data_IF_539221802888
#
_entry.id   IF_539221802888
#
_cell.length_a   1.000
_cell.length_b   1.000
_cell.length_c   1.000
_cell.angle_alpha   90.00
_cell.angle_beta   90.00
_cell.angle_gamma   90.00
#
_symmetry.space_group_name_H-M   'P 1'
#
loop_
_entity.id
_entity.type
_entity.pdbx_description
1 polymer ?
#
# COMPACT_ATOMS: atom_id res chain seq x y z
N UNK A 1 -54.76 5.81 -22.81
CA UNK A 1 -54.10 7.33 -22.69
C UNK A 1 -53.15 6.80 -21.46
N UNK A 2 -51.73 6.66 -22.51
CA UNK A 2 -50.66 6.64 -21.90
C UNK A 2 -49.64 7.61 -21.73
N UNK A 3 -48.56 7.75 -20.59
CA UNK A 3 -48.10 8.85 -20.45
C UNK A 3 -46.35 8.35 -21.01
N UNK A 4 -46.06 9.25 -21.64
CA UNK A 4 -44.98 9.51 -22.24
C UNK A 4 -43.69 9.80 -22.06
N UNK A 5 -42.63 8.68 -22.05
CA UNK A 5 -41.62 8.44 -21.16
C UNK A 5 -40.61 9.80 -22.22
N UNK A 6 -40.02 10.62 -21.04
CA UNK A 6 -38.77 11.07 -21.64
C UNK A 6 -37.60 10.17 -21.39
N UNK A 7 -36.56 10.26 -22.41
CA UNK A 7 -35.26 10.10 -22.01
C UNK A 7 -34.21 10.78 -21.70
N UNK A 8 -33.71 10.34 -20.19
CA UNK A 8 -32.81 10.60 -19.66
C UNK A 8 -31.42 10.87 -20.65
N UNK A 9 -30.47 11.61 -20.77
CA UNK A 9 -29.44 12.37 -21.63
C UNK A 9 -28.26 11.64 -20.26
N UNK A 10 -27.34 10.78 -20.38
CA UNK A 10 -25.97 10.52 -20.05
C UNK A 10 -24.81 11.02 -20.29
N UNK A 11 -24.88 12.64 -19.36
CA UNK A 11 -24.00 13.31 -19.62
C UNK A 11 -23.32 13.80 -17.99
N UNK A 12 -23.16 12.79 -17.38
CA UNK A 12 -22.30 12.95 -16.29
C UNK A 12 -20.92 13.10 -16.51
N UNK A 13 -20.31 14.73 -16.60
CA UNK A 13 -19.15 14.62 -16.35
C UNK A 13 -18.26 13.94 -15.25
N UNK A 14 -17.21 13.47 -15.86
CA UNK A 14 -15.72 13.36 -15.26
C UNK A 14 -15.10 13.78 -15.16
N UNK A 15 -15.43 14.41 -13.34
CA UNK A 15 -14.27 15.13 -13.10
C UNK A 15 -12.84 14.58 -12.98
N UNK A 16 -12.52 15.12 -13.67
CA UNK A 16 -11.32 14.79 -13.86
C UNK A 16 -9.98 15.12 -12.47
N UNK A 17 -9.63 14.58 -11.99
CA UNK A 17 -9.00 14.16 -11.24
C UNK A 17 -7.45 15.07 -11.94
N UNK A 18 -7.24 15.90 -10.73
CA UNK A 18 -5.67 16.84 -11.18
C UNK A 18 -4.77 16.23 -11.12
N UNK A 19 -3.92 15.83 -12.09
CA UNK A 19 -2.66 15.23 -12.01
C UNK A 19 -1.87 15.57 -11.06
N UNK A 20 -0.83 14.39 -10.34
CA UNK A 20 -0.35 14.29 -9.29
C UNK A 20 1.26 15.15 -9.64
N UNK A 21 1.60 16.25 -8.72
CA UNK A 21 2.17 16.91 -9.28
C UNK A 21 3.99 15.77 -9.36
N UNK A 22 4.80 16.99 -10.34
CA UNK A 22 5.90 15.83 -10.91
C UNK A 22 6.71 15.23 -9.58
N UNK A 23 6.44 15.58 -8.22
CA UNK A 23 7.23 15.10 -7.18
C UNK A 23 6.74 13.80 -6.55
N UNK A 24 5.24 14.02 -6.23
CA UNK A 24 4.86 12.44 -6.27
C UNK A 24 4.80 11.30 -7.14
N UNK A 25 5.46 11.52 -8.72
CA UNK A 25 5.36 10.37 -9.35
C UNK A 25 6.76 10.24 -9.16
N UNK A 26 7.71 11.13 -8.55
CA UNK A 26 9.27 11.15 -8.85
C UNK A 26 9.01 10.32 -7.76
N UNK A 27 8.48 9.66 -6.04
CA UNK A 27 8.94 9.51 -5.15
C UNK A 27 8.05 8.43 -5.09
N UNK A 28 7.16 7.95 -5.68
CA UNK A 28 6.77 6.76 -6.07
C UNK A 28 7.11 5.64 -7.30
N UNK A 29 8.15 6.73 -8.02
CA UNK A 29 8.69 5.85 -8.68
C UNK A 29 10.05 5.60 -8.08
N UNK A 30 10.98 5.69 -7.02
CA UNK A 30 11.86 5.55 -6.60
C UNK A 30 11.63 4.54 -5.51
N UNK A 31 10.20 4.53 -4.81
CA UNK A 31 9.67 3.16 -4.19
C UNK A 31 9.54 1.97 -4.97
N UNK A 32 9.19 1.97 -6.03
CA UNK A 32 8.46 0.84 -6.45
C UNK A 32 10.55 0.39 -7.27
N UNK A 33 11.36 1.28 -7.72
CA UNK A 33 12.56 1.19 -8.05
C UNK A 33 12.96 0.25 -6.61
N UNK A 34 12.74 0.50 -5.71
CA UNK A 34 13.87 -0.20 -4.34
C UNK A 34 12.98 -1.34 -4.38
N UNK A 35 11.78 -1.88 -4.44
CA UNK A 35 11.10 -3.18 -4.31
C UNK A 35 11.40 -4.01 -5.26
N UNK A 36 11.28 -3.17 -6.45
CA UNK A 36 11.83 -4.13 -7.71
C UNK A 36 13.12 -4.68 -7.33
N UNK A 37 14.52 -3.69 -7.16
CA UNK A 37 15.63 -4.39 -6.84
C UNK A 37 16.00 -5.75 -5.99
N UNK A 38 15.37 -5.44 -4.98
CA UNK A 38 15.15 -6.43 -3.57
C UNK A 38 14.76 -7.33 -4.56
N UNK A 39 13.24 -7.92 -5.52
CA UNK A 39 12.77 -8.93 -5.55
C UNK A 39 14.08 -9.09 -7.37
N UNK A 40 14.66 -8.54 -7.48
CA UNK A 40 15.51 -9.23 -8.70
C UNK A 40 16.68 -9.14 -7.92
N UNK A 41 17.34 -9.32 -6.40
CA UNK A 41 18.42 -9.48 -6.16
C UNK A 41 17.78 -10.96 -5.78
N UNK A 42 16.95 -11.53 -5.38
CA UNK A 42 16.60 -12.41 -4.75
C UNK A 42 16.13 -13.65 -5.54
N UNK A 43 15.81 -12.82 -7.48
CA UNK A 43 15.72 -13.85 -8.44
C UNK A 43 17.21 -14.25 -8.99
N UNK A 44 17.81 -13.64 -9.22
CA UNK A 44 19.21 -13.46 -9.35
C UNK A 44 19.87 -14.61 -8.68
N UNK A 45 19.66 -14.60 -6.93
CA UNK A 45 20.61 -15.27 -6.37
C UNK A 45 20.07 -17.39 -6.80
N UNK A 46 18.85 -17.10 -7.10
CA UNK A 46 18.49 -18.42 -7.11
C UNK A 46 18.32 -19.21 -8.48
N UNK A 47 18.36 -18.61 -9.70
CA UNK A 47 19.28 -19.08 -10.89
C UNK A 47 20.75 -19.49 -10.93
N UNK A 48 21.19 -18.65 -9.60
CA UNK A 48 22.57 -19.31 -9.22
C UNK A 48 23.11 -20.20 -8.49
N UNK A 49 21.60 -20.89 -7.63
CA UNK A 49 21.52 -21.63 -6.66
C UNK A 49 21.49 -22.94 -7.68
N UNK A 50 20.09 -22.82 -8.79
CA UNK A 50 19.96 -23.98 -9.30
C UNK A 50 21.23 -24.51 -9.99
N UNK A 51 22.35 -23.54 -10.61
CA UNK A 51 23.08 -23.63 -11.43
C UNK A 51 24.14 -24.77 -10.61
N UNK A 52 24.36 -23.43 -9.09
CA UNK A 52 25.22 -24.19 -8.61
C UNK A 52 24.74 -25.70 -7.71
N UNK A 53 23.49 -26.31 -7.81
CA UNK A 53 23.24 -27.60 -7.68
C UNK A 53 23.65 -28.41 -8.42
N UNK A 54 23.51 -28.24 -9.72
CA UNK A 54 23.32 -28.97 -10.71
C UNK A 54 25.13 -29.44 -11.48
N UNK A 55 25.85 -28.04 -11.16
CA UNK A 55 27.23 -28.88 -11.87
C UNK A 55 27.96 -29.51 -10.72
N UNK A 56 27.98 -29.60 -9.66
CA UNK A 56 28.52 -30.84 -8.76
C UNK A 56 28.24 -32.31 -9.12
N UNK A 57 27.23 -32.29 -9.38
CA UNK A 57 26.06 -33.46 -9.68
C UNK A 57 26.30 -34.19 -11.22
N UNK A 58 26.38 -33.45 -12.12
CA UNK A 58 27.47 -33.37 -13.24
C UNK A 58 28.48 -33.69 -13.13
N UNK A 59 29.43 -33.06 -12.60
CA UNK A 59 30.28 -33.40 -12.13
C UNK A 59 31.22 -34.50 -11.95
N UNK A 60 30.23 -34.95 -10.63
CA UNK A 60 30.33 -36.11 -10.24
C UNK A 60 30.02 -37.33 -11.32
N UNK A 61 29.09 -37.20 -11.75
CA UNK A 61 28.60 -38.04 -13.27
C UNK A 61 29.73 -38.52 -14.15
N UNK A 62 30.46 -37.38 -14.17
CA UNK A 62 31.62 -37.27 -15.17
C UNK A 62 32.90 -37.98 -14.78
N UNK A 63 33.21 -37.81 -13.61
CA UNK A 63 34.24 -38.33 -12.57
C UNK A 63 33.99 -39.98 -12.39
N UNK A 64 32.73 -40.60 -12.58
CA UNK A 64 32.18 -41.70 -12.63
C UNK A 64 32.65 -42.81 -13.65
N UNK A 65 32.75 -41.66 -15.15
CA UNK A 65 32.82 -41.95 -16.01
C UNK A 65 31.36 -42.33 -17.03
N UNK A 66 30.72 -42.18 -16.57
CA UNK A 66 29.00 -42.35 -16.74
C UNK A 66 28.62 -41.24 -18.06
N UNK A 67 28.98 -39.98 -18.15
CA UNK A 67 28.66 -38.54 -19.25
C UNK A 67 29.73 -38.68 -19.79
N UNK A 68 29.47 -37.75 -21.21
CA UNK A 68 30.22 -37.53 -21.95
C UNK A 68 30.82 -36.33 -21.22
N UNK A 69 32.23 -36.15 -21.32
CA UNK A 69 32.94 -35.28 -20.96
C UNK A 69 32.95 -34.11 -21.81
N UNK A 70 32.86 -34.19 -22.86
CA UNK A 70 32.90 -33.43 -24.19
C UNK A 70 31.40 -32.78 -24.18
N UNK A 71 30.52 -33.10 -24.04
CA UNK A 71 28.99 -32.68 -23.74
C UNK A 71 28.78 -32.14 -22.43
N UNK A 72 29.43 -32.20 -21.45
CA UNK A 72 29.74 -31.75 -20.16
C UNK A 72 30.35 -30.42 -20.74
N UNK A 73 31.59 -30.18 -20.78
CA UNK A 73 32.90 -29.37 -21.49
C UNK A 73 31.68 -28.10 -22.04
N UNK A 74 30.93 -28.23 -23.46
CA UNK A 74 30.19 -27.15 -23.96
C UNK A 74 28.81 -26.50 -23.06
N UNK A 75 28.09 -27.89 -22.42
CA UNK A 75 27.31 -27.37 -21.70
C UNK A 75 27.35 -26.53 -20.59
N UNK A 76 28.12 -26.40 -19.42
CA UNK A 76 28.76 -26.61 -18.46
C UNK A 76 28.97 -24.29 -18.61
N UNK A 77 30.06 -24.07 -19.65
CA UNK A 77 29.95 -22.59 -20.10
C UNK A 77 29.24 -22.18 -20.69
N UNK A 78 28.30 -22.57 -21.30
CA UNK A 78 27.11 -22.14 -22.13
C UNK A 78 26.03 -21.67 -21.04
N UNK A 79 25.29 -22.60 -20.23
CA UNK A 79 25.01 -22.52 -19.25
C UNK A 79 25.57 -21.43 -18.55
N UNK A 80 26.94 -21.27 -17.65
CA UNK A 80 27.19 -19.87 -17.29
C UNK A 80 26.98 -18.55 -17.97
N UNK A 81 27.38 -18.72 -18.98
CA UNK A 81 27.39 -17.20 -20.07
C UNK A 81 25.70 -16.99 -20.46
N UNK A 82 24.75 -17.50 -20.31
CA UNK A 82 23.47 -17.56 -20.16
C UNK A 82 22.79 -16.61 -18.61
N UNK A 83 23.05 -17.60 -17.68
CA UNK A 83 23.23 -16.86 -16.22
C UNK A 83 23.35 -15.34 -16.34
N UNK A 84 24.91 -15.13 -16.74
CA UNK A 84 25.86 -14.03 -16.89
C UNK A 84 24.94 -13.06 -17.56
N UNK A 85 24.61 -13.56 -18.34
CA UNK A 85 23.64 -12.26 -19.41
C UNK A 85 22.90 -11.78 -19.00
N UNK A 86 22.31 -13.01 -18.30
CA UNK A 86 20.62 -12.74 -17.54
C UNK A 86 20.91 -11.86 -16.44
N UNK A 87 21.67 -12.21 -15.41
CA UNK A 87 22.31 -10.90 -14.61
C UNK A 87 23.04 -10.04 -14.97
N UNK A 88 23.54 -9.28 -16.28
CA UNK A 88 24.21 -8.09 -16.77
C UNK A 88 22.54 -7.82 -17.16
N UNK A 89 21.38 -8.07 -17.50
CA UNK A 89 21.03 -7.33 -18.37
C UNK A 89 19.41 -6.78 -17.50
N UNK A 90 19.56 -7.68 -16.51
CA UNK A 90 19.11 -7.01 -14.87
C UNK A 90 19.50 -6.14 -14.47
N UNK A 91 21.03 -6.18 -14.38
CA UNK A 91 21.42 -5.10 -13.57
C UNK A 91 21.94 -3.97 -14.34
N UNK A 92 22.04 -3.70 -15.69
CA UNK A 92 22.21 -2.82 -16.68
C UNK A 92 20.28 -1.87 -16.85
N UNK A 93 20.02 -2.98 -16.40
CA UNK A 93 18.26 -2.41 -16.92
C UNK A 93 17.53 -3.06 -18.14
N UNK A 94 18.45 -3.36 -19.31
CA UNK A 94 18.15 -4.03 -20.82
C UNK A 94 16.38 -4.51 -20.51
N UNK A 95 16.66 -5.87 -19.29
CA UNK A 95 15.03 -6.13 -19.28
C UNK A 95 13.98 -5.23 -19.08
N UNK A 96 14.37 -4.06 -18.77
CA UNK A 96 13.02 -3.16 -18.78
C UNK A 96 12.26 -3.57 -20.15
N UNK A 97 12.90 -3.27 -21.07
CA UNK A 97 11.97 -3.33 -22.39
C UNK A 97 11.32 -3.91 -22.83
N UNK A 98 11.75 -5.31 -21.87
CA UNK A 98 10.89 -6.71 -22.11
C UNK A 98 9.48 -7.21 -21.81
N UNK A 99 8.79 -7.68 -22.32
CA UNK A 99 7.31 -7.85 -21.43
C UNK A 99 7.59 -8.55 -20.03
N UNK A 100 8.69 -9.50 -20.31
CA UNK A 100 8.93 -10.01 -18.61
C UNK A 100 10.31 -9.07 -18.04
N UNK A 101 10.22 -8.25 -17.02
CA UNK A 101 11.60 -7.45 -17.08
C UNK A 101 12.20 -8.07 -15.86
N UNK A 102 11.89 -8.93 -15.41
CA UNK A 102 12.62 -10.13 -14.33
C UNK A 102 13.17 -11.23 -15.16
N UNK A 103 13.33 -11.21 -16.35
CA UNK A 103 13.36 -12.84 -16.77
C UNK A 103 12.35 -13.90 -16.69
N UNK A 104 11.85 -13.98 -15.25
CA UNK A 104 11.82 -15.23 -14.77
C UNK A 104 10.89 -16.28 -15.64
N UNK A 105 9.92 -15.94 -16.25
CA UNK A 105 9.51 -16.71 -17.29
C UNK A 105 10.83 -17.86 -18.17
N UNK A 106 11.62 -17.09 -18.75
CA UNK A 106 12.61 -17.61 -19.61
C UNK A 106 13.46 -18.47 -19.18
N UNK A 107 14.08 -17.96 -18.00
CA UNK A 107 15.21 -18.40 -16.50
C UNK A 107 14.34 -19.70 -16.52
N UNK A 108 13.27 -20.19 -16.61
CA UNK A 108 12.63 -20.77 -15.49
C UNK A 108 12.21 -22.14 -16.48
N UNK A 109 12.20 -21.51 -17.96
CA UNK A 109 11.69 -22.84 -19.08
C UNK A 109 13.64 -23.31 -19.65
N UNK A 110 14.38 -22.20 -19.52
CA UNK A 110 15.63 -22.53 -19.74
C UNK A 110 16.40 -23.44 -18.68
N UNK A 111 15.90 -23.48 -17.35
CA UNK A 111 16.80 -24.45 -16.49
C UNK A 111 15.64 -25.38 -16.42
N UNK A 112 14.23 -25.85 -16.90
CA UNK A 112 13.67 -27.23 -17.00
C UNK A 112 14.63 -27.87 -18.59
N UNK A 113 14.59 -26.93 -19.43
CA UNK A 113 14.67 -27.75 -20.51
C UNK A 113 16.37 -28.36 -20.57
N UNK A 114 17.29 -27.34 -19.55
CA UNK A 114 18.64 -27.64 -19.01
C UNK A 114 18.50 -29.46 -18.36
N UNK A 115 17.79 -29.16 -17.38
CA UNK A 115 17.26 -30.44 -16.86
C UNK A 115 17.14 -31.37 -17.62
N UNK A 116 16.73 -31.59 -19.02
CA UNK A 116 16.33 -32.41 -20.02
C UNK A 116 17.41 -32.66 -20.45
N UNK A 117 18.84 -31.85 -20.91
CA UNK A 117 19.62 -32.03 -21.89
C UNK A 117 20.57 -32.81 -20.96
N UNK A 118 20.55 -32.24 -19.12
CA UNK A 118 21.64 -33.02 -18.45
C UNK A 118 21.19 -34.49 -18.35
N UNK A 119 19.89 -35.00 -18.62
CA UNK A 119 18.95 -36.45 -18.32
C UNK A 119 19.49 -36.98 -19.36
N UNK A 120 19.56 -36.11 -20.94
CA UNK A 120 20.40 -36.81 -21.85
C UNK A 120 21.97 -37.30 -21.84
N UNK A 121 22.40 -36.49 -20.92
CA UNK A 121 24.02 -36.72 -21.20
C UNK A 121 24.63 -37.38 -19.92
N UNK A 122 23.84 -37.94 -19.47
CA UNK A 122 23.89 -38.69 -17.46
C UNK A 122 23.80 -39.73 -17.57
N UNK A 123 23.34 -40.59 -18.96
CA UNK A 123 23.38 -42.35 -19.45
C UNK A 123 22.75 -42.61 -18.46
N UNK A 124 23.20 -43.40 -17.43
CA UNK A 124 23.10 -44.58 -16.82
C UNK A 124 22.51 -44.03 -15.38
N UNK A 125 23.22 -42.88 -15.28
CA UNK A 125 22.89 -42.20 -13.86
C UNK A 125 22.15 -41.06 -14.18
N UNK A 126 21.47 -41.31 -15.08
CA UNK A 126 20.24 -39.90 -15.38
C UNK A 126 19.30 -39.83 -14.30
N UNK A 127 18.96 -41.07 -13.51
CA UNK A 127 17.93 -40.73 -12.56
C UNK A 127 18.12 -39.58 -11.25
N UNK A 128 19.26 -38.98 -11.28
CA UNK A 128 19.82 -38.53 -10.36
C UNK A 128 19.57 -37.09 -10.75
N UNK A 129 19.45 -36.72 -12.45
CA UNK A 129 19.23 -35.72 -12.76
C UNK A 129 17.74 -35.14 -12.63
N UNK A 130 16.50 -36.32 -12.20
CA UNK A 130 15.16 -35.73 -11.97
C UNK A 130 14.91 -35.17 -11.01
N UNK A 131 15.11 -35.14 -9.62
CA UNK A 131 15.33 -34.09 -8.67
C UNK A 131 15.26 -32.34 -8.91
N UNK A 132 16.16 -32.51 -9.75
CA UNK A 132 16.11 -30.93 -10.40
C UNK A 132 14.69 -30.33 -11.26
N UNK A 133 13.88 -31.03 -11.72
CA UNK A 133 13.17 -30.58 -12.28
C UNK A 133 11.98 -30.25 -10.71
N UNK A 134 12.29 -31.03 -9.71
CA UNK A 134 11.78 -30.36 -8.43
C UNK A 134 11.92 -29.24 -8.14
N UNK A 135 12.91 -28.88 -7.94
CA UNK A 135 13.57 -27.23 -8.01
C UNK A 135 13.71 -26.52 -8.85
N UNK A 136 13.24 -26.45 -10.10
CA UNK A 136 12.58 -25.48 -11.16
C UNK A 136 11.01 -25.46 -10.93
N UNK A 137 10.78 -26.05 -10.55
CA UNK A 137 8.56 -26.38 -10.53
C UNK A 137 8.69 -25.47 -8.85
N UNK A 138 9.49 -25.52 -7.90
CA UNK A 138 9.21 -25.08 -6.77
C UNK A 138 9.10 -23.66 -7.36
N UNK A 139 10.66 -22.89 -7.94
CA UNK A 139 10.94 -21.56 -8.31
C UNK A 139 9.55 -21.26 -8.92
N UNK A 140 8.83 -21.90 -10.34
CA UNK A 140 8.15 -21.42 -11.07
C UNK A 140 6.66 -21.15 -9.97
N UNK A 141 6.46 -22.08 -8.96
CA UNK A 141 5.58 -21.92 -7.92
C UNK A 141 5.18 -20.21 -7.28
N UNK A 142 6.39 -19.90 -6.72
CA UNK A 142 7.00 -18.58 -5.89
C UNK A 142 7.00 -17.78 -7.26
N UNK A 143 7.03 -17.73 -8.44
CA UNK A 143 7.47 -16.61 -9.08
C UNK A 143 6.54 -16.28 -10.53
N UNK A 144 5.65 -17.07 -10.91
CA UNK A 144 4.78 -17.58 -11.79
C UNK A 144 2.95 -17.46 -11.41
N UNK A 145 2.01 -17.68 -12.11
CA UNK A 145 0.96 -18.00 -12.50
C UNK A 145 0.80 -19.17 -12.53
N UNK A 146 -0.76 -19.68 -11.61
CA UNK A 146 -0.61 -21.40 -12.15
C UNK A 146 -1.10 -21.56 -13.46
N UNK A 147 -1.64 -21.07 -14.17
CA UNK A 147 -1.50 -21.12 -15.72
C UNK A 147 -0.20 -21.22 -16.69
N UNK A 148 0.92 -20.43 -16.55
CA UNK A 148 2.11 -20.83 -16.82
C UNK A 148 2.62 -22.09 -16.18
N UNK A 149 2.66 -21.94 -14.75
CA UNK A 149 3.43 -23.31 -14.58
C UNK A 149 2.60 -24.59 -14.94
N UNK A 150 1.27 -24.80 -15.33
CA UNK A 150 0.74 -25.48 -15.99
C UNK A 150 1.45 -25.97 -17.60
N UNK A 151 1.35 -24.70 -18.04
CA UNK A 151 2.10 -24.59 -19.31
C UNK A 151 3.41 -25.05 -19.46
N UNK A 152 4.68 -24.70 -18.59
CA UNK A 152 5.73 -25.39 -18.29
C UNK A 152 5.90 -26.72 -18.17
N UNK A 153 4.79 -27.39 -16.84
CA UNK A 153 5.06 -28.42 -16.95
C UNK A 153 4.48 -29.71 -17.84
N UNK A 154 3.76 -29.53 -18.73
CA UNK A 154 3.31 -29.65 -20.05
C UNK A 154 4.21 -30.06 -21.03
N UNK A 155 4.63 -28.67 -21.26
CA UNK A 155 6.09 -28.50 -21.78
C UNK A 155 7.44 -29.47 -21.71
N UNK A 156 7.81 -29.60 -20.31
CA UNK A 156 8.88 -30.37 -19.68
C UNK A 156 8.68 -31.72 -19.86
N UNK A 157 7.00 -31.39 -19.63
CA UNK A 157 6.96 -33.42 -19.74
C UNK A 157 7.03 -33.87 -21.85
N UNK A 158 6.50 -32.90 -22.33
CA UNK A 158 6.30 -33.17 -23.52
C UNK A 158 7.99 -33.59 -24.13
N UNK A 159 9.07 -32.00 -23.33
CA UNK A 159 10.35 -32.42 -23.92
C UNK A 159 10.73 -33.84 -23.70
N UNK A 160 10.66 -33.71 -22.01
CA UNK A 160 11.63 -34.99 -21.65
C UNK A 160 10.82 -36.22 -22.24
N UNK A 161 9.72 -36.71 -22.57
CA UNK A 161 9.08 -37.46 -22.99
C UNK A 161 10.18 -38.01 -24.91
N UNK A 162 9.66 -36.76 -25.39
CA UNK A 162 10.56 -37.04 -26.88
C UNK A 162 11.89 -37.27 -26.85
N UNK A 163 12.56 -37.13 -25.80
CA UNK A 163 14.04 -36.98 -25.75
C UNK A 163 14.16 -38.94 -25.10
N UNK A 164 13.38 -39.12 -24.04
CA UNK A 164 13.45 -40.21 -23.48
C UNK A 164 13.29 -41.44 -24.68
N UNK A 165 12.13 -41.38 -25.63
CA UNK A 165 11.82 -41.87 -26.94
C UNK A 165 13.28 -41.77 -28.21
N UNK A 166 13.81 -40.96 -28.03
CA UNK A 166 14.80 -40.68 -28.91
C UNK A 166 16.09 -41.19 -28.90
N UNK A 167 16.28 -40.91 -27.09
CA UNK A 167 17.40 -41.83 -26.50
C UNK A 167 17.16 -43.30 -26.61
N UNK A 168 16.14 -43.82 -25.95
CA UNK A 168 15.81 -45.78 -26.06
C UNK A 168 16.06 -46.06 -27.52
N UNK A 169 15.83 -45.07 -28.66
CA UNK A 169 16.09 -45.78 -30.25
C UNK A 169 17.31 -45.42 -30.60
N UNK A 170 18.12 -44.56 -30.18
CA UNK A 170 19.39 -44.31 -30.82
C UNK A 170 20.24 -45.08 -29.81
N UNK A 171 20.21 -45.22 -28.89
CA UNK A 171 21.13 -45.99 -27.38
C UNK A 171 20.38 -47.02 -27.02
N UNK A 172 19.57 -47.69 -27.30
CA UNK A 172 18.95 -48.82 -26.30
C UNK A 172 20.05 -49.44 -25.14
N UNK A 173 20.98 -50.13 -25.36
CA UNK A 173 21.74 -50.34 -24.31
C UNK A 173 22.30 -48.91 -22.64
N UNK A 174 21.69 -48.03 -23.39
CA UNK A 174 22.19 -47.13 -21.90
C UNK A 174 20.51 -46.25 -21.84
N UNK A 175 19.15 -46.61 -22.47
CA UNK A 175 18.48 -45.94 -21.94
C UNK A 175 17.31 -47.54 -22.76
N UNK A 176 17.30 -48.42 -21.59
CA UNK A 176 16.11 -49.37 -21.85
C UNK A 176 14.99 -49.12 -21.61
N UNK A 177 14.18 -49.20 -22.66
CA UNK A 177 12.45 -49.01 -22.92
C UNK A 177 11.62 -49.08 -21.54
N UNK A 178 12.10 -49.98 -21.20
CA UNK A 178 11.46 -50.71 -19.85
C UNK A 178 11.25 -49.50 -18.81
N UNK A 179 12.83 -49.07 -18.59
CA UNK A 179 13.01 -48.08 -17.31
C UNK A 179 12.99 -46.29 -17.81
N UNK A 180 12.61 -46.75 -19.19
CA UNK A 180 12.42 -44.96 -19.58
C UNK A 180 10.94 -44.43 -19.30
N UNK A 181 10.00 -45.86 -19.44
CA UNK A 181 8.52 -45.95 -19.51
C UNK A 181 8.41 -45.98 -17.86
N UNK A 182 8.79 -46.24 -16.94
CA UNK A 182 8.66 -45.75 -15.56
C UNK A 182 9.10 -44.73 -15.21
N UNK A 183 10.03 -44.13 -15.80
CA UNK A 183 10.46 -42.89 -15.37
C UNK A 183 9.73 -42.12 -16.30
N UNK A 184 8.98 -42.44 -16.77
CA UNK A 184 7.86 -41.28 -17.63
C UNK A 184 7.13 -41.21 -16.97
N UNK A 185 6.38 -42.16 -16.58
CA UNK A 185 4.83 -42.38 -15.82
C UNK A 185 5.11 -41.89 -14.18
N UNK A 186 6.49 -41.57 -13.62
CA UNK A 186 6.10 -41.24 -12.50
C UNK A 186 6.52 -39.41 -13.02
N UNK A 187 7.03 -38.67 -14.08
CA UNK A 187 7.14 -37.49 -13.99
C UNK A 187 5.40 -36.91 -14.18
N UNK A 188 5.02 -38.05 -14.96
CA UNK A 188 3.53 -38.18 -15.33
C UNK A 188 2.62 -37.53 -14.20
N UNK A 189 3.24 -38.02 -12.92
CA UNK A 189 2.71 -37.90 -11.18
C UNK A 189 3.62 -36.93 -10.87
N UNK A 190 4.52 -36.46 -10.74
CA UNK A 190 5.27 -35.52 -10.02
C UNK A 190 4.77 -34.05 -10.59
N UNK A 191 5.28 -33.93 -11.86
CA UNK A 191 5.06 -32.68 -12.85
C UNK A 191 3.45 -32.26 -12.60
N UNK A 192 2.26 -33.15 -12.77
CA UNK A 192 1.37 -32.43 -12.05
C UNK A 192 0.76 -31.70 -10.49
N UNK A 193 1.52 -32.67 -9.96
CA UNK A 193 1.30 -32.29 -8.86
C UNK A 193 1.50 -30.87 -8.17
N UNK A 194 3.13 -30.21 -8.99
CA UNK A 194 3.29 -28.90 -8.65
C UNK A 194 2.38 -28.16 -9.15
N UNK A 195 1.68 -28.18 -10.05
CA UNK A 195 0.35 -27.49 -10.72
C UNK A 195 -0.87 -27.07 -10.00
N UNK A 196 -0.95 -28.38 -9.38
CA UNK A 196 -1.88 -28.42 -8.10
C UNK A 196 -1.47 -27.27 -7.28
N UNK A 197 -0.36 -27.70 -6.87
CA UNK A 197 0.01 -27.03 -5.71
C UNK A 197 0.48 -25.56 -6.04
N UNK A 198 0.72 -24.88 -6.70
CA UNK A 198 0.97 -23.74 -7.81
C UNK A 198 -0.45 -22.96 -7.77
N UNK A 199 -1.62 -23.72 -8.23
CA UNK A 199 -2.90 -23.13 -8.13
C UNK A 199 -3.53 -22.74 -6.97
N UNK A 200 -3.46 -24.05 -5.86
CA UNK A 200 -3.68 -23.68 -4.15
C UNK A 200 -3.29 -22.56 -3.92
N UNK A 201 -1.76 -22.51 -4.20
CA UNK A 201 -0.63 -21.75 -3.14
C UNK A 201 -1.34 -19.82 -3.65
N UNK A 202 -1.14 -19.84 -5.24
CA UNK A 202 -2.05 -18.36 -6.44
C UNK A 202 -3.13 -18.14 -5.14
N UNK A 203 -4.17 -19.29 -5.28
CA UNK A 203 -5.31 -18.92 -4.44
C UNK A 203 -5.53 -18.35 -3.42
N UNK A 204 -4.73 -19.07 -2.35
CA UNK A 204 -4.04 -18.52 -0.98
C UNK A 204 -3.15 -17.14 -0.88
N UNK A 205 -2.22 -16.72 -1.70
CA UNK A 205 -1.67 -15.45 -1.79
C UNK A 205 -2.77 -14.75 -2.09
N UNK A 206 -3.76 -14.68 -2.96
CA UNK A 206 -4.88 -13.83 -3.74
C UNK A 206 -5.80 -13.54 -2.21
N UNK A 207 -6.14 -14.96 -1.62
CA UNK A 207 -6.93 -14.62 -0.39
C UNK A 207 -6.08 -14.05 0.82
N UNK A 208 -5.21 -14.11 1.23
CA UNK A 208 -4.09 -13.19 1.87
C UNK A 208 -3.97 -11.75 1.70
N UNK A 209 -3.97 -11.30 -0.04
CA UNK A 209 -3.86 -9.92 -0.18
C UNK A 209 -5.56 -9.01 0.25
N UNK A 210 -6.00 -10.05 -0.14
CA UNK A 210 -7.87 -9.55 0.21
C UNK A 210 -8.63 -9.29 1.42
N UNK A 211 -7.81 -10.15 2.29
CA UNK A 211 -8.22 -9.96 3.50
C UNK A 211 -6.86 -8.96 4.47
N UNK A 212 -6.03 -8.76 3.79
CA UNK A 212 -4.92 -7.66 4.10
C UNK A 212 -5.42 -6.16 3.80
N UNK A 213 -6.16 -5.74 3.23
CA UNK A 213 -7.00 -4.84 2.32
C UNK A 213 -8.00 -4.63 3.09
N UNK A 214 -8.88 -5.70 3.25
CA UNK A 214 -10.21 -5.32 3.97
C UNK A 214 -10.10 -5.05 6.07
N UNK A 215 -9.36 -5.82 5.90
CA UNK A 215 -8.65 -5.49 7.91
C UNK A 215 -7.69 -3.85 7.66
N UNK A 216 -7.17 -3.71 6.58
CA UNK A 216 -6.33 -2.27 6.78
C UNK A 216 -8.03 -1.32 6.60
N UNK A 217 -8.94 -1.54 5.50
CA UNK A 217 -9.85 -0.81 5.40
C UNK A 217 -11.07 -0.44 6.58
N UNK A 218 -11.09 -2.07 7.46
CA UNK A 218 -11.50 -2.14 8.32
C UNK A 218 -11.05 -1.04 9.60
N UNK A 219 -9.33 -1.07 10.18
CA UNK A 219 -8.70 -0.27 10.70
C UNK A 219 -8.89 1.38 10.83
N UNK A 220 -8.80 1.55 9.44
CA UNK A 220 -9.18 2.68 8.83
C UNK A 220 -10.29 3.73 8.88
N UNK A 221 -11.23 2.97 8.91
CA UNK A 221 -12.57 3.29 9.17
C UNK A 221 -13.04 3.35 11.04
N UNK A 222 -12.44 2.71 11.58
CA UNK A 222 -12.27 2.62 13.25
C UNK A 222 -11.75 3.68 13.75
N UNK A 223 -10.75 4.01 13.35
CA UNK A 223 -9.82 5.16 13.46
C UNK A 223 -10.54 6.76 13.54
N UNK A 224 -11.14 6.80 11.49
CA UNK A 224 -11.88 7.29 11.75
C UNK A 224 -13.16 7.81 12.72
N UNK A 225 -13.83 6.76 13.17
CA UNK A 225 -15.12 6.80 14.26
C UNK A 225 -14.43 7.32 15.49
N UNK A 226 -13.11 6.79 15.89
CA UNK A 226 -12.41 6.69 17.15
C UNK A 226 -12.13 8.65 17.50
N UNK A 227 -11.52 8.83 16.20
CA UNK A 227 -10.83 10.64 16.39
C UNK A 227 -11.40 11.18 15.69
N UNK A 228 -12.72 11.40 15.09
CA UNK A 228 -13.35 12.35 14.46
C UNK A 228 -15.01 12.18 15.23
N UNK A 229 -15.64 13.90 15.64
CA UNK A 229 -16.69 13.85 15.64
C UNK A 229 -18.17 13.46 14.69
N UNK A 230 -18.60 12.94 14.91
CA UNK A 230 -19.70 12.43 13.89
C UNK A 230 -20.50 13.76 13.48
N UNK A 231 -21.37 14.49 14.18
CA UNK A 231 -22.00 15.76 13.93
C UNK A 231 -21.33 16.38 12.62
N UNK A 232 -20.03 17.07 13.10
CA UNK A 232 -19.46 17.71 12.50
C UNK A 232 -17.79 17.31 11.59
N UNK A 233 -17.76 16.04 11.80
CA UNK A 233 -17.01 15.75 10.87
C UNK A 233 -15.09 16.05 11.54
N UNK A 234 -15.10 17.21 12.27
CA UNK A 234 -14.15 17.69 13.01
C UNK A 234 -13.07 16.43 14.15
N UNK A 235 -11.82 16.97 14.41
CA UNK A 235 -11.40 16.13 15.36
C UNK A 235 -12.36 16.38 16.80
N UNK A 236 -12.73 15.19 17.52
CA UNK A 236 -13.41 14.88 18.58
C UNK A 236 -12.47 15.40 19.77
N UNK A 237 -12.82 15.52 21.12
CA UNK A 237 -12.53 16.36 22.22
C UNK A 237 -11.16 15.21 22.40
N UNK A 238 -11.00 13.43 22.48
CA UNK A 238 -10.05 12.97 22.65
C UNK A 238 -9.05 13.34 21.83
N UNK A 239 -9.03 12.97 20.34
CA UNK A 239 -7.81 13.37 19.56
C UNK A 239 -7.74 14.39 19.57
N UNK A 240 -8.23 15.56 20.13
CA UNK A 240 -7.71 17.23 20.39
C UNK A 240 -6.57 17.53 21.64
N UNK A 241 -7.03 16.08 22.47
CA UNK A 241 -6.35 16.45 23.80
C UNK A 241 -5.06 15.41 23.81
N UNK A 242 -4.88 14.65 22.77
CA UNK A 242 -3.69 13.49 22.50
C UNK A 242 -2.61 14.66 22.13
N UNK A 243 -3.57 15.58 21.02
CA UNK A 243 -2.75 16.24 20.29
C UNK A 243 -1.86 17.79 21.06
N UNK A 244 -2.86 18.16 21.69
CA UNK A 244 -2.45 18.98 22.65
C UNK A 244 -1.55 18.33 23.68
N UNK A 245 -1.15 17.63 24.09
CA UNK A 245 -0.44 16.95 24.93
C UNK A 245 1.14 16.72 24.14
N UNK A 246 0.82 16.40 22.88
CA UNK A 246 1.97 16.26 21.66
C UNK A 246 2.65 17.87 21.54
N UNK A 247 1.73 18.76 21.28
CA UNK A 247 2.45 20.19 21.36
C UNK A 247 2.97 20.87 22.35
N UNK A 248 2.18 20.25 23.48
CA UNK A 248 3.66 20.65 24.68
C UNK A 248 4.33 19.99 25.32
N UNK A 249 4.86 18.92 24.75
CA UNK A 249 5.70 18.12 24.08
C UNK A 249 7.17 18.79 23.37
N UNK A 250 5.99 19.26 22.46
CA UNK A 250 7.11 20.00 20.86
C UNK A 250 7.28 21.35 21.47
N UNK A 251 6.63 22.15 22.81
CA UNK A 251 7.10 23.55 23.04
C UNK A 251 7.85 23.23 23.97
N UNK A 252 8.35 22.05 25.01
CA UNK A 252 9.17 22.21 25.67
C UNK A 252 10.39 22.19 25.05
N UNK A 253 10.56 21.86 23.52
CA UNK A 253 11.98 22.00 22.59
C UNK A 253 11.89 22.70 21.87
N UNK A 254 10.90 24.29 22.25
CA UNK A 254 11.15 25.89 21.86
C UNK A 254 10.74 25.36 20.54
N UNK A 255 9.44 24.74 20.25
CA UNK A 255 8.67 24.89 19.29
C UNK A 255 7.31 25.90 20.00
N UNK A 256 7.03 27.02 19.09
CA UNK A 256 5.89 27.84 19.40
C UNK A 256 4.35 27.34 19.15
N UNK A 257 3.71 27.10 19.93
CA UNK A 257 2.02 26.78 19.81
C UNK A 257 1.16 28.02 20.26
N UNK A 258 -0.53 28.39 19.59
CA UNK A 258 -0.91 28.87 20.57
C UNK A 258 -2.62 28.07 20.09
N UNK A 259 -2.91 28.16 21.42
CA UNK A 259 -4.48 27.34 21.49
C UNK A 259 -5.76 28.23 21.44
N UNK A 260 -6.99 27.84 21.13
CA UNK A 260 -7.74 29.09 21.46
C UNK A 260 -8.86 28.39 21.40
N UNK A 261 -10.03 28.41 22.72
CA UNK A 261 -11.34 27.69 22.64
C UNK A 261 -12.37 29.32 22.00
N UNK A 262 -12.88 28.20 21.29
CA UNK A 262 -14.28 29.62 20.64
C UNK A 262 -15.36 28.46 21.28
N UNK A 263 -15.97 29.27 21.61
CA UNK A 263 -17.57 29.06 22.03
C UNK A 263 -18.98 29.78 20.92
N UNK A 264 -20.05 29.18 20.68
CA UNK A 264 -21.05 29.47 19.88
C UNK A 264 -21.93 30.29 20.71
N UNK A 265 -21.84 31.77 20.62
CA UNK A 265 -22.65 32.90 21.53
C UNK A 265 -24.36 32.41 21.15
N UNK A 266 -24.76 32.10 22.48
CA UNK A 266 -26.50 32.06 22.62
C UNK A 266 -27.02 30.68 21.91
N UNK A 267 -25.95 29.63 22.08
CA UNK A 267 -26.44 28.72 21.07
C UNK A 267 -27.74 27.90 21.59
N UNK A 268 -27.79 27.40 23.25
CA UNK A 268 -28.99 27.40 23.14
C UNK A 268 -30.23 28.25 23.13
N UNK A 269 -30.00 29.36 22.49
CA UNK A 269 -31.09 30.06 22.08
C UNK A 269 -31.60 29.71 21.07
N UNK A 270 -30.54 29.31 19.90
CA UNK A 270 -30.99 28.84 18.75
C UNK A 270 -32.04 27.76 18.98
N UNK A 271 -31.01 26.96 19.37
CA UNK A 271 -32.04 25.36 19.54
C UNK A 271 -33.06 25.79 20.40
N UNK A 272 -33.73 26.75 21.10
CA UNK A 272 -34.99 26.92 22.12
C UNK A 272 -35.92 27.52 20.85
N UNK A 273 -35.32 28.33 19.84
CA UNK A 273 -36.21 29.22 18.55
C UNK A 273 -36.57 28.15 17.79
N UNK A 274 -35.53 27.43 16.94
CA UNK A 274 -35.03 27.31 15.91
C UNK A 274 -35.17 25.21 15.75
N UNK A 275 -35.39 24.94 17.05
CA UNK A 275 -34.85 23.42 17.48
C UNK A 275 -33.68 22.20 17.10
N UNK A 276 -33.08 21.39 17.39
CA UNK A 276 -31.82 21.19 17.90
C UNK A 276 -31.82 20.50 16.18
N UNK A 277 -32.37 20.09 15.30
CA UNK A 277 -32.04 20.15 13.81
C UNK A 277 -31.23 21.42 13.36
N UNK A 278 -31.76 22.41 13.78
CA UNK A 278 -31.41 23.85 13.44
C UNK A 278 -29.85 24.21 13.82
N UNK A 279 -29.76 24.01 15.46
CA UNK A 279 -28.51 23.75 16.00
C UNK A 279 -27.06 23.34 15.42
N UNK A 280 -27.81 21.71 15.75
CA UNK A 280 -26.63 20.77 14.87
C UNK A 280 -26.11 21.03 12.81
N UNK A 281 -27.29 21.74 12.68
CA UNK A 281 -26.76 22.75 11.19
C UNK A 281 -25.87 23.95 11.56
N UNK A 282 -26.03 24.60 12.12
CA UNK A 282 -25.48 25.90 12.74
C UNK A 282 -24.02 24.76 13.10
N UNK A 283 -23.61 24.04 13.78
CA UNK A 283 -22.93 23.77 14.12
C UNK A 283 -21.57 22.96 12.99
N UNK A 284 -22.54 21.83 11.67
CA UNK A 284 -22.11 21.98 10.61
C UNK A 284 -21.13 23.18 9.88
N UNK A 285 -22.08 24.22 9.83
CA UNK A 285 -22.13 25.56 9.05
C UNK A 285 -20.18 26.22 9.42
N UNK A 286 -20.43 26.78 10.58
CA UNK A 286 -19.49 27.04 11.41
C UNK A 286 -18.68 26.06 11.27
N UNK A 287 -18.21 24.30 11.43
CA UNK A 287 -17.44 23.84 11.14
C UNK A 287 -16.70 23.79 10.07
N UNK A 288 -17.34 24.26 8.66
CA UNK A 288 -16.53 24.21 7.06
C UNK A 288 -16.53 25.10 7.01
N UNK A 289 -16.67 26.73 7.94
CA UNK A 289 -16.64 28.15 7.67
C UNK A 289 -15.06 27.96 8.89
N UNK A 290 -14.97 27.41 9.71
CA UNK A 290 -13.81 27.33 10.44
C UNK A 290 -13.04 26.49 9.62
N UNK A 291 -12.99 25.30 9.12
CA UNK A 291 -12.06 24.99 8.35
C UNK A 291 -11.18 25.67 7.00
N UNK A 292 -12.09 26.25 6.11
CA UNK A 292 -11.53 27.53 5.31
C UNK A 292 -11.09 28.51 5.38
N UNK A 293 -11.18 28.65 6.97
CA UNK A 293 -10.00 29.91 7.40
C UNK A 293 -9.25 29.50 7.47
N UNK A 294 -8.77 28.63 8.40
CA UNK A 294 -7.77 27.64 8.23
C UNK A 294 -6.40 27.49 7.10
N UNK A 295 -5.24 27.75 7.60
CA UNK A 295 -4.19 27.04 6.79
C UNK A 295 -3.74 25.43 7.04
N UNK A 296 -2.95 25.19 6.00
CA UNK A 296 -2.93 23.81 6.42
C UNK A 296 -1.81 23.66 7.15
N UNK A 297 -1.86 22.46 8.39
CA UNK A 297 -1.45 22.38 9.15
C UNK A 297 -2.07 22.70 11.10
N UNK A 298 -3.02 23.98 10.96
CA UNK A 298 -3.62 24.00 12.09
C UNK A 298 -4.86 23.08 12.47
N UNK A 299 -5.35 22.71 13.47
CA UNK A 299 -6.36 21.97 13.66
C UNK A 299 -7.69 22.54 14.29
N UNK A 300 -8.84 22.01 14.11
CA UNK A 300 -9.81 22.23 14.32
C UNK A 300 -9.98 20.84 15.22
N UNK A 301 -10.94 20.93 16.25
CA UNK A 301 -11.53 20.19 16.95
C UNK A 301 -12.94 20.42 17.79
N UNK A 302 -13.90 19.67 18.05
CA UNK A 302 -15.33 20.01 18.24
C UNK A 302 -14.79 19.59 19.88
N UNK A 303 -14.76 20.29 20.67
CA UNK A 303 -14.67 20.20 22.88
C UNK A 303 -15.53 19.75 23.63
N UNK A 304 -16.62 20.51 22.78
CA UNK A 304 -17.62 20.33 23.89
C UNK A 304 -19.21 20.09 22.91
N UNK A 305 -20.75 20.56 23.37
CA UNK A 305 -21.84 20.87 22.49
C UNK A 305 -21.35 21.87 21.78
N UNK A 306 -21.40 23.10 22.01
CA UNK A 306 -20.72 24.51 21.09
C UNK A 306 -19.58 25.08 21.04
N UNK A 307 -18.45 23.81 21.71
CA UNK A 307 -17.12 25.00 22.35
C UNK A 307 -16.14 24.29 21.24
N UNK A 308 -15.63 24.43 20.49
CA UNK A 308 -14.86 23.85 19.62
C UNK A 308 -13.16 24.55 20.34
N UNK A 309 -11.81 23.58 19.77
CA UNK A 309 -10.76 23.98 20.59
C UNK A 309 -10.16 24.13 18.44
N UNK A 310 -8.67 25.07 18.82
CA UNK A 310 -8.17 25.55 17.56
C UNK A 310 -6.79 25.58 18.12
N UNK A 311 -6.16 24.41 17.51
CA UNK A 311 -4.60 24.54 17.65
C UNK A 311 -3.32 25.00 16.49
N UNK A 312 -2.93 25.90 16.93
CA UNK A 312 -2.22 26.73 15.73
C UNK A 312 -0.74 26.69 15.70
N UNK A 313 -0.24 25.70 15.17
CA UNK A 313 1.49 25.45 14.91
C UNK A 313 2.30 26.71 14.29
N UNK A 314 3.56 26.72 14.48
CA UNK A 314 4.30 27.69 13.70
C UNK A 314 3.79 29.19 14.20
N UNK A 315 3.30 29.71 15.20
CA UNK A 315 2.78 31.07 14.96
C UNK A 315 4.25 31.85 15.06
N UNK A 316 4.26 32.92 14.53
CA UNK A 316 6.14 33.07 14.22
C UNK A 316 6.27 34.50 15.07
N UNK A 317 4.94 35.01 15.86
CA UNK A 317 5.38 36.10 16.50
C UNK A 317 4.34 35.66 18.10
N UNK A 318 4.88 36.55 19.16
CA UNK A 318 3.92 36.77 20.71
C UNK A 318 2.26 36.98 20.10
N UNK A 319 1.56 35.80 20.53
CA UNK A 319 0.04 35.44 20.67
C UNK A 319 -0.15 36.33 19.22
N UNK A 320 -0.08 35.85 18.10
CA UNK A 320 -1.29 36.13 16.75
C UNK A 320 -2.38 36.03 16.64
N UNK A 321 -3.59 36.32 17.42
CA UNK A 321 -4.97 36.42 16.97
C UNK A 321 -5.70 36.65 16.10
N UNK A 322 -4.86 37.16 14.84
CA UNK A 322 -5.45 36.66 13.37
C UNK A 322 -6.26 36.15 12.72
N UNK A 323 -5.69 34.66 13.32
CA UNK A 323 -6.36 33.50 12.77
C UNK A 323 -7.82 33.62 13.41
N UNK A 324 -7.89 33.66 14.98
CA UNK A 324 -9.14 33.46 15.89
C UNK A 324 -9.72 35.06 15.39
N UNK A 325 -8.89 35.93 15.13
CA UNK A 325 -9.82 37.53 14.83
C UNK A 325 -10.45 37.16 13.42
N UNK A 326 -9.87 36.74 12.42
CA UNK A 326 -10.25 36.05 11.00
C UNK A 326 -12.32 35.63 10.94
N UNK A 327 -11.70 34.29 11.74
CA UNK A 327 -12.80 33.33 12.05
C UNK A 327 -13.98 34.03 12.73
N UNK A 328 -13.59 34.72 13.89
CA UNK A 328 -14.53 35.60 14.09
C UNK A 328 -15.12 36.67 13.11
N UNK A 329 -14.70 36.98 12.32
CA UNK A 329 -15.10 38.61 11.17
C UNK A 329 -16.04 37.16 9.88
N UNK A 330 -15.50 36.08 9.72
CA UNK A 330 -16.47 35.27 9.20
C UNK A 330 -17.80 35.07 9.40
N UNK A 331 -17.58 34.24 10.78
CA UNK A 331 -18.72 33.78 11.36
C UNK A 331 -20.04 35.00 11.65
N UNK A 332 -19.49 36.26 11.65
CA UNK A 332 -20.27 37.56 11.94
C UNK A 332 -20.54 37.57 10.56
N UNK A 333 -20.47 37.31 9.44
CA UNK A 333 -20.78 38.19 8.31
C UNK A 333 -21.20 36.77 7.89
N UNK A 334 -21.48 35.69 8.23
CA UNK A 334 -21.98 34.03 7.71
C UNK A 334 -23.63 34.37 7.96
N UNK A 335 -24.24 34.25 7.26
CA UNK A 335 -26.37 34.01 7.40
C UNK A 335 -26.35 32.55 6.98
N UNK A 336 -27.24 32.15 8.12
CA UNK A 336 -26.83 30.22 7.77
C UNK A 336 -28.50 30.28 7.25
N UNK A 337 -28.73 29.78 5.86
CA UNK A 337 -30.15 29.14 5.93
C UNK A 337 -30.30 27.53 6.30
N UNK A 338 -31.63 27.86 7.06
CA UNK A 338 -32.04 27.10 7.75
C UNK A 338 -32.94 25.91 6.70
N UNK A 339 -32.74 24.12 6.94
CA UNK A 339 -33.27 23.46 6.04
C UNK A 339 -34.57 23.44 6.27
N UNK A 340 -35.67 24.33 7.23
CA UNK A 340 -37.01 24.41 7.01
C UNK A 340 -37.31 25.94 6.84
N UNK A 341 -36.38 26.59 6.37
CA UNK A 341 -36.64 27.88 5.94
C UNK A 341 -36.17 28.99 6.86
N UNK A 342 -36.12 30.20 6.30
CA UNK A 342 -35.52 31.27 7.23
C UNK A 342 -33.92 31.14 7.49
N UNK A 343 -33.82 32.25 8.18
CA UNK A 343 -32.16 32.14 8.26
C UNK A 343 -31.41 32.56 9.86
N UNK A 344 -30.28 32.10 10.33
CA UNK A 344 -29.86 32.54 11.53
C UNK A 344 -28.29 33.14 11.41
N UNK A 345 -28.52 34.10 11.82
CA UNK A 345 -26.95 34.50 12.25
C UNK A 345 -26.67 34.53 13.47
N UNK A 346 -25.38 34.25 14.18
CA UNK A 346 -24.54 34.29 15.24
C UNK A 346 -23.47 34.58 15.15
N UNK A 347 -22.96 34.56 16.37
CA UNK A 347 -21.49 35.32 16.89
C UNK A 347 -20.81 33.88 17.31
N UNK A 348 -19.19 34.36 17.52
CA UNK A 348 -18.55 33.13 18.42
C UNK A 348 -17.53 34.05 19.33
N UNK A 349 -17.52 33.64 20.57
CA UNK A 349 -16.37 34.19 21.78
C UNK A 349 -15.42 33.26 21.66
N UNK A 350 -14.10 33.92 21.76
CA UNK A 350 -12.56 33.14 21.35
C UNK A 350 -12.00 33.73 22.63
N UNK A 351 -11.28 32.64 23.30
CA UNK A 351 -10.48 32.74 24.12
C UNK A 351 -9.24 31.96 23.87
N UNK A 352 -7.76 32.68 23.61
CA UNK A 352 -6.76 32.68 23.08
C UNK A 352 -5.62 32.72 24.26
N UNK A 353 -4.75 31.15 24.26
CA UNK A 353 -3.40 31.40 25.04
C UNK A 353 -2.23 30.61 24.46
N UNK A 354 -1.29 31.55 24.08
CA UNK A 354 0.07 30.41 24.08
C UNK A 354 0.70 29.84 24.51
N UNK A 355 1.04 28.39 23.90
CA UNK A 355 1.61 27.48 24.81
C UNK A 355 2.58 27.92 25.50
N UNK A 356 3.25 27.57 26.70
CA UNK A 356 4.61 28.05 27.47
C UNK A 356 5.22 26.86 27.12
N UNK A 357 6.74 27.65 27.46
CA UNK A 357 7.72 26.07 27.24
C UNK A 357 7.83 25.61 29.05
N UNK A 358 7.81 24.00 28.60
CA UNK A 358 7.54 23.65 30.12
C UNK A 358 6.38 24.01 30.96
N UNK A 359 5.26 24.15 30.09
CA UNK A 359 3.68 24.08 30.61
C UNK A 359 2.89 22.99 30.44
N UNK A 360 2.35 22.31 31.41
CA UNK A 360 1.41 21.36 31.02
C UNK A 360 0.00 21.87 30.00
N UNK A 361 -0.12 20.90 29.37
CA UNK A 361 -1.23 21.17 28.19
C UNK A 361 -2.81 21.34 29.13
N UNK A 362 -3.01 21.17 29.98
CA UNK A 362 -4.06 21.72 30.72
C UNK A 362 -4.26 22.88 31.54
N UNK A 363 -2.88 23.57 31.67
CA UNK A 363 -2.57 25.02 32.24
C UNK A 363 -2.88 25.74 31.35
N UNK A 364 -2.19 25.46 30.04
CA UNK A 364 -2.56 26.51 28.37
C UNK A 364 -3.90 26.43 28.05
N UNK A 365 -4.49 25.45 28.47
CA UNK A 365 -6.17 25.05 27.94
C UNK A 365 -6.94 25.92 29.44
N UNK A 366 -6.57 25.99 30.71
CA UNK A 366 -7.21 26.46 31.90
C UNK A 366 -7.16 28.24 31.44
N UNK A 367 -5.78 28.91 31.03
CA UNK A 367 -5.50 30.26 30.44
C UNK A 367 -6.95 30.36 29.24
N UNK A 368 -6.60 29.62 28.22
CA UNK A 368 -7.74 30.41 27.19
C UNK A 368 -9.18 30.24 27.43
N UNK A 369 -9.66 29.25 28.48
CA UNK A 369 -10.95 29.38 28.69
C UNK A 369 -11.17 30.56 29.52
N UNK A 370 -10.04 30.76 30.26
CA UNK A 370 -10.41 31.64 31.33
C UNK A 370 -10.61 33.43 30.66
N UNK A 371 -9.64 33.56 29.29
CA UNK A 371 -9.54 34.25 28.65
C UNK A 371 -10.87 34.02 27.48
N UNK A 372 -11.78 33.10 27.33
CA UNK A 372 -12.83 32.81 26.72
C UNK A 372 -14.43 33.22 27.84
N UNK A 373 -13.96 32.91 28.94
CA UNK A 373 -14.91 33.68 30.01
C UNK A 373 -15.32 35.12 30.12
N UNK A 374 -13.73 35.85 30.07
CA UNK A 374 -13.62 37.43 29.88
C UNK A 374 -14.18 37.78 28.81
N UNK A 375 -14.18 36.88 27.55
CA UNK A 375 -14.81 37.20 26.21
C UNK A 375 -16.22 37.23 25.68
N UNK A 376 -17.06 36.45 26.83
CA UNK A 376 -18.49 36.45 27.29
C UNK A 376 -18.70 37.26 27.86
N UNK A 377 -17.86 37.91 28.94
CA UNK A 377 -18.56 38.89 30.26
C UNK A 377 -18.15 40.02 29.63
N UNK A 378 -17.47 40.34 28.79
CA UNK A 378 -17.13 41.58 27.94
C UNK A 378 -18.16 42.34 26.74
N UNK A 379 -19.16 41.42 26.58
CA UNK A 379 -20.20 41.57 25.28
C UNK A 379 -20.31 40.53 24.70
N UNK A 380 -19.37 39.65 24.55
CA UNK A 380 -19.42 38.64 23.24
C UNK A 380 -19.08 39.11 22.08
N UNK A 381 -19.14 38.49 20.90
CA UNK A 381 -18.86 38.53 19.57
C UNK A 381 -17.29 39.30 19.78
N UNK A 382 -15.91 39.04 20.55
CA UNK A 382 -14.91 39.06 20.49
C UNK A 382 -13.64 37.89 21.29
N UNK A 383 -12.50 38.35 20.37
CA UNK A 383 -11.50 37.78 20.88
C UNK A 383 -10.60 38.28 22.15
N UNK A 384 -10.56 37.43 23.26
CA UNK A 384 -9.82 37.84 24.57
C UNK A 384 -8.45 37.06 23.92
N UNK A 385 -7.57 37.25 24.83
CA UNK A 385 -5.85 37.06 25.16
C UNK A 385 -5.58 36.64 26.33
N UNK A 386 -4.89 35.37 26.67
CA UNK A 386 -4.17 35.57 28.07
C UNK A 386 -3.02 36.65 28.35
#
# INVERSE_FOLDING_TARGET
>A
MMPVTHPVSPDAQTEDAAPAGPAALRTGRRERGAQDVVLWKRQVLSSLFAIAAAVPVLVAVVALGHADTRAVAIWAPMSLALSVFAYLALHFGWSLRWTDPTLTLPQIVYSGTSVVVCYAMAGPMRAVVLPMFCVAMIYAIFALSARQVRWIAAYLLGLLGLVMAVMSRLQPERYPAAEEVVTFVQMCIVLPVFSVLAGRLSALRQRLGQQKVALRQALERNIELAERDALTGLYNRRRASEMLELFAKQAARGKRFTLAVVDIDHFKRINDTHGHAAGDWVLQCFANEAIATLRDGDILARWGGEEFLLLLPNCEEHLDPGVAQRLRERVVAMTVPLPQGGTVAFTVSIGVAALRECEAASKALERADAALYRAKANGRNRVEVD
#
